data_IF_379546622958
#
_entry.id   IF_379546622958
#
_cell.length_a   1.000
_cell.length_b   1.000
_cell.length_c   1.000
_cell.angle_alpha   90.00
_cell.angle_beta   90.00
_cell.angle_gamma   90.00
#
_symmetry.space_group_name_H-M   'P 1'
#
loop_
_entity.id
_entity.type
_entity.pdbx_description
1 polymer ?
2 non-polymer ?
#
# COMPACT_ATOMS: atom_id res chain seq x y z
N UNK A 21 3.99 -1.59 35.00
CA UNK A 21 4.69 -1.52 33.70
C UNK A 21 3.70 -1.63 32.55
N UNK A 22 2.84 -2.65 32.59
CA UNK A 22 1.78 -2.83 31.61
C UNK A 22 0.41 -2.48 32.17
N UNK A 23 0.35 -1.55 33.12
CA UNK A 23 -0.90 -1.27 33.80
C UNK A 23 -1.17 -2.20 34.96
N UNK A 24 -0.14 -2.57 35.71
CA UNK A 24 -0.29 -3.41 36.88
C UNK A 24 -0.56 -2.52 38.08
N UNK A 25 -1.78 -2.56 38.57
CA UNK A 25 -2.25 -1.71 39.65
C UNK A 25 -2.33 -2.43 40.98
N UNK A 26 -2.42 -3.76 40.94
CA UNK A 26 -2.64 -4.57 42.13
C UNK A 26 -1.36 -5.13 42.69
N UNK A 27 -0.56 -5.77 41.84
CA UNK A 27 0.66 -6.43 42.27
C UNK A 27 1.79 -5.96 41.37
N UNK A 28 3.04 -6.18 41.78
CA UNK A 28 4.15 -5.76 40.93
C UNK A 28 4.23 -6.54 39.64
N UNK A 29 4.69 -5.87 38.60
CA UNK A 29 4.90 -6.50 37.31
C UNK A 29 6.18 -7.32 37.33
N UNK A 30 6.11 -8.51 36.73
CA UNK A 30 7.26 -9.36 36.55
C UNK A 30 6.99 -10.29 35.38
N UNK A 31 7.82 -10.22 34.35
CA UNK A 31 7.65 -11.13 33.23
C UNK A 31 7.87 -12.55 33.73
N UNK A 32 6.83 -13.36 33.63
CA UNK A 32 6.85 -14.74 34.02
C UNK A 32 5.69 -15.44 33.33
N UNK A 33 5.68 -16.74 33.30
CA UNK A 33 4.61 -17.45 32.60
C UNK A 33 3.29 -17.41 33.34
N UNK A 34 3.20 -16.59 34.38
CA UNK A 34 2.02 -16.50 35.23
C UNK A 34 1.45 -15.10 35.07
N UNK A 35 0.16 -14.95 34.73
CA UNK A 35 -0.40 -13.63 34.51
C UNK A 35 -0.42 -12.76 35.76
N UNK A 36 -0.85 -11.53 35.55
CA UNK A 36 -0.87 -10.49 36.56
C UNK A 36 -2.25 -9.87 36.56
N UNK A 37 -2.98 -9.86 37.67
CA UNK A 37 -4.24 -9.13 37.71
C UNK A 37 -4.02 -7.62 37.79
N UNK A 38 -5.07 -6.89 37.44
CA UNK A 38 -4.99 -5.44 37.38
C UNK A 38 -6.40 -4.91 37.46
N UNK A 39 -6.51 -3.61 37.75
CA UNK A 39 -7.79 -2.95 37.74
C UNK A 39 -7.95 -2.19 36.45
N UNK A 40 -8.83 -2.63 35.54
CA UNK A 40 -9.05 -1.91 34.32
C UNK A 40 -9.84 -0.64 34.58
N UNK A 41 -9.97 0.21 33.59
CA UNK A 41 -10.67 1.48 33.79
C UNK A 41 -12.10 1.30 34.23
N UNK A 42 -12.69 2.38 34.74
CA UNK A 42 -14.07 2.34 35.20
C UNK A 42 -15.01 2.03 34.04
N UNK A 43 -14.62 2.43 32.85
CA UNK A 43 -15.44 2.26 31.66
C UNK A 43 -14.72 1.42 30.63
N UNK A 44 -15.40 0.48 30.01
CA UNK A 44 -14.80 -0.26 28.92
C UNK A 44 -14.26 0.68 27.85
N UNK A 45 -13.23 0.21 27.17
CA UNK A 45 -12.59 1.04 26.16
C UNK A 45 -13.50 1.18 24.95
N UNK A 46 -13.37 2.31 24.27
CA UNK A 46 -14.06 2.48 22.99
C UNK A 46 -13.37 1.63 21.94
N UNK A 47 -14.16 0.83 21.25
CA UNK A 47 -13.66 -0.20 20.35
C UNK A 47 -13.88 0.24 18.91
N UNK A 48 -12.86 0.02 18.09
CA UNK A 48 -12.94 0.28 16.66
C UNK A 48 -13.11 -1.05 15.95
N UNK A 49 -14.27 -1.23 15.31
CA UNK A 49 -14.62 -2.53 14.79
C UNK A 49 -13.84 -2.92 13.55
N UNK A 50 -13.56 -1.94 12.69
CA UNK A 50 -12.79 -2.17 11.48
C UNK A 50 -11.60 -1.23 11.51
N UNK A 51 -10.47 -1.67 12.04
CA UNK A 51 -9.32 -0.79 12.17
C UNK A 51 -8.60 -0.59 10.85
N UNK A 52 -7.69 0.38 10.86
CA UNK A 52 -6.95 0.79 9.69
C UNK A 52 -5.48 0.46 9.88
N UNK A 53 -4.78 0.27 8.77
CA UNK A 53 -3.35 0.05 8.83
C UNK A 53 -2.68 0.68 7.62
N UNK A 54 -1.67 1.51 7.89
CA UNK A 54 -0.88 2.13 6.84
C UNK A 54 0.40 1.32 6.68
N UNK A 55 0.61 0.77 5.49
CA UNK A 55 1.74 -0.10 5.25
C UNK A 55 2.02 -0.16 3.76
N UNK A 56 3.29 -0.33 3.42
CA UNK A 56 3.70 -0.54 2.04
C UNK A 56 3.31 -1.93 1.57
N UNK A 57 3.03 -2.05 0.27
CA UNK A 57 2.69 -3.30 -0.36
C UNK A 57 3.50 -3.45 -1.63
N UNK A 58 3.49 -4.66 -2.17
CA UNK A 58 4.16 -4.99 -3.41
C UNK A 58 3.15 -5.61 -4.37
N UNK A 59 3.21 -5.19 -5.63
CA UNK A 59 2.24 -5.59 -6.63
C UNK A 59 2.94 -6.41 -7.71
N UNK A 60 2.26 -7.47 -8.18
CA UNK A 60 2.92 -8.51 -8.97
C UNK A 60 3.31 -8.01 -10.35
N UNK A 61 2.36 -7.42 -11.08
CA UNK A 61 2.62 -6.89 -12.42
C UNK A 61 3.05 -8.00 -13.39
N UNK A 62 2.09 -8.85 -13.73
CA UNK A 62 2.32 -9.85 -14.75
C UNK A 62 2.88 -9.20 -16.01
N UNK A 63 3.81 -9.90 -16.66
CA UNK A 63 4.53 -9.36 -17.80
C UNK A 63 3.57 -8.91 -18.90
N UNK A 64 3.93 -7.80 -19.55
CA UNK A 64 3.16 -7.23 -20.64
C UNK A 64 4.10 -6.92 -21.79
N UNK A 65 3.72 -7.34 -23.00
CA UNK A 65 4.58 -7.14 -24.16
C UNK A 65 4.44 -5.75 -24.73
N UNK A 66 3.32 -5.08 -24.48
CA UNK A 66 3.18 -3.68 -24.86
C UNK A 66 4.19 -2.79 -24.17
N UNK A 67 4.74 -3.24 -23.04
CA UNK A 67 5.58 -2.41 -22.21
C UNK A 67 4.83 -1.50 -21.27
N UNK A 68 3.50 -1.60 -21.21
CA UNK A 68 2.68 -0.70 -20.42
C UNK A 68 1.97 -1.53 -19.37
N UNK A 69 2.13 -1.15 -18.10
CA UNK A 69 1.61 -1.89 -16.97
C UNK A 69 0.61 -1.01 -16.26
N UNK A 70 -0.66 -1.37 -16.36
CA UNK A 70 -1.75 -0.56 -15.83
C UNK A 70 -2.09 -1.02 -14.42
N UNK A 71 -2.14 -0.07 -13.50
CA UNK A 71 -2.50 -0.32 -12.11
C UNK A 71 -3.96 0.11 -11.92
N UNK A 72 -4.85 -0.86 -11.83
CA UNK A 72 -6.24 -0.60 -11.57
C UNK A 72 -6.50 -0.65 -10.07
N UNK A 73 -7.74 -0.37 -9.69
CA UNK A 73 -8.14 -0.49 -8.30
C UNK A 73 -8.22 -1.96 -7.92
N UNK A 74 -8.68 -2.81 -8.83
CA UNK A 74 -8.66 -4.23 -8.59
C UNK A 74 -7.29 -4.76 -8.24
N UNK A 75 -6.24 -4.20 -8.82
CA UNK A 75 -4.88 -4.63 -8.53
C UNK A 75 -4.54 -4.41 -7.06
N UNK A 76 -4.59 -3.15 -6.63
CA UNK A 76 -4.32 -2.83 -5.23
C UNK A 76 -5.23 -3.62 -4.31
N UNK A 77 -6.50 -3.78 -4.68
CA UNK A 77 -7.44 -4.49 -3.83
C UNK A 77 -7.06 -5.96 -3.66
N UNK A 78 -6.78 -6.64 -4.77
CA UNK A 78 -6.38 -8.04 -4.70
C UNK A 78 -5.07 -8.22 -3.96
N UNK A 79 -4.17 -7.25 -4.05
CA UNK A 79 -2.92 -7.34 -3.30
C UNK A 79 -3.13 -6.99 -1.83
N UNK A 80 -4.22 -6.30 -1.52
CA UNK A 80 -4.53 -5.96 -0.13
C UNK A 80 -5.36 -7.04 0.54
N UNK A 81 -6.01 -7.89 -0.24
CA UNK A 81 -6.68 -9.05 0.32
C UNK A 81 -5.70 -10.06 0.89
N UNK A 82 -4.45 -10.00 0.45
CA UNK A 82 -3.41 -10.89 0.92
C UNK A 82 -2.79 -10.41 2.22
N UNK A 83 -3.19 -9.24 2.69
CA UNK A 83 -2.82 -8.76 4.01
C UNK A 83 -3.85 -9.10 5.07
N UNK A 84 -5.01 -9.64 4.67
CA UNK A 84 -5.96 -10.20 5.58
C UNK A 84 -7.41 -9.92 5.28
N UNK A 85 -7.74 -8.69 4.88
CA UNK A 85 -9.14 -8.36 4.63
C UNK A 85 -9.65 -9.01 3.35
N UNK A 86 -10.95 -9.32 3.36
CA UNK A 86 -11.56 -9.99 2.21
C UNK A 86 -12.19 -8.97 1.27
N UNK A 87 -12.84 -7.96 1.83
CA UNK A 87 -13.50 -6.91 1.07
C UNK A 87 -12.99 -5.59 1.63
N UNK A 88 -11.81 -5.17 1.20
CA UNK A 88 -11.16 -4.01 1.80
C UNK A 88 -11.51 -2.68 1.16
N UNK A 89 -11.46 -1.66 1.99
CA UNK A 89 -11.43 -0.28 1.58
C UNK A 89 -10.00 0.21 1.71
N UNK A 90 -9.60 1.15 0.86
CA UNK A 90 -8.24 1.64 0.95
C UNK A 90 -8.13 3.03 0.34
N UNK A 91 -7.04 3.70 0.70
CA UNK A 91 -6.59 4.92 0.08
C UNK A 91 -5.11 4.74 -0.25
N UNK A 92 -4.58 5.63 -1.06
CA UNK A 92 -3.18 5.58 -1.46
C UNK A 92 -2.52 6.90 -1.11
N UNK A 93 -1.39 6.82 -0.43
CA UNK A 93 -0.60 7.97 -0.04
C UNK A 93 0.62 8.17 -0.92
N UNK A 94 1.14 7.10 -1.50
CA UNK A 94 2.31 7.16 -2.35
C UNK A 94 2.33 5.97 -3.29
N UNK A 95 3.02 6.14 -4.40
CA UNK A 95 3.30 5.08 -5.36
C UNK A 95 4.70 5.31 -5.90
N UNK A 96 5.57 4.34 -5.71
CA UNK A 96 6.88 4.34 -6.31
C UNK A 96 7.00 3.15 -7.25
N UNK A 97 7.41 3.42 -8.48
CA UNK A 97 7.71 2.38 -9.45
C UNK A 97 9.21 2.34 -9.65
N UNK A 98 9.75 1.14 -9.54
CA UNK A 98 11.17 0.90 -9.76
C UNK A 98 11.30 -0.01 -10.96
N UNK A 99 12.15 0.36 -11.90
CA UNK A 99 12.38 -0.47 -13.06
C UNK A 99 13.31 -1.62 -12.70
N UNK A 100 13.65 -2.42 -13.70
CA UNK A 100 14.74 -3.35 -13.53
C UNK A 100 16.03 -2.58 -13.28
N UNK A 101 17.03 -3.23 -12.70
CA UNK A 101 18.25 -2.50 -12.31
C UNK A 101 19.12 -2.06 -13.47
N UNK A 102 18.97 -2.63 -14.65
CA UNK A 102 19.88 -2.30 -15.73
C UNK A 102 19.74 -0.89 -16.28
N UNK A 103 19.99 -0.73 -17.57
CA UNK A 103 19.87 0.57 -18.24
C UNK A 103 18.46 0.68 -18.83
N UNK A 104 17.52 1.11 -18.00
CA UNK A 104 16.11 1.12 -18.34
C UNK A 104 15.46 2.40 -17.88
N UNK A 105 14.30 2.68 -18.47
CA UNK A 105 13.48 3.83 -18.14
C UNK A 105 12.12 3.37 -17.65
N UNK A 106 11.60 4.06 -16.65
CA UNK A 106 10.25 3.83 -16.16
C UNK A 106 9.52 5.16 -16.16
N UNK A 107 8.26 5.13 -16.59
CA UNK A 107 7.41 6.31 -16.63
C UNK A 107 6.19 6.00 -15.78
N UNK A 108 6.05 6.71 -14.68
CA UNK A 108 4.88 6.59 -13.82
C UNK A 108 3.92 7.73 -14.10
N UNK A 109 2.64 7.46 -13.91
CA UNK A 109 1.58 8.36 -14.33
C UNK A 109 0.37 8.20 -13.43
N UNK A 110 -0.27 9.33 -13.11
CA UNK A 110 -1.61 9.32 -12.52
C UNK A 110 -2.61 9.51 -13.64
N UNK A 111 -3.53 8.56 -13.77
CA UNK A 111 -4.38 8.49 -14.95
C UNK A 111 -5.37 9.64 -14.99
N UNK A 112 -5.81 10.11 -13.83
CA UNK A 112 -6.81 11.16 -13.78
C UNK A 112 -6.22 12.55 -13.98
N UNK A 113 -5.26 12.92 -13.14
CA UNK A 113 -4.68 14.25 -13.24
C UNK A 113 -3.83 14.40 -14.49
N UNK A 114 -2.89 13.49 -14.70
CA UNK A 114 -1.96 13.59 -15.80
C UNK A 114 -0.53 13.80 -15.37
N UNK A 115 -0.26 13.74 -14.08
CA UNK A 115 1.09 13.87 -13.56
C UNK A 115 1.95 12.73 -14.09
N UNK A 116 3.10 13.07 -14.63
CA UNK A 116 3.98 12.12 -15.28
C UNK A 116 5.39 12.30 -14.75
N UNK A 117 6.02 11.20 -14.35
CA UNK A 117 7.37 11.22 -13.82
C UNK A 117 8.20 10.24 -14.62
N UNK A 118 9.47 10.58 -14.81
CA UNK A 118 10.40 9.75 -15.55
C UNK A 118 11.69 9.63 -14.75
N UNK A 119 12.33 8.48 -14.84
CA UNK A 119 13.69 8.32 -14.35
C UNK A 119 14.40 7.26 -15.16
N UNK A 120 15.68 7.51 -15.41
CA UNK A 120 16.59 6.54 -16.00
C UNK A 120 17.61 6.15 -14.95
N UNK A 121 17.98 4.88 -14.95
CA UNK A 121 18.90 4.42 -13.93
C UNK A 121 19.96 3.47 -14.43
N UNK A 122 20.95 3.23 -13.57
CA UNK A 122 22.05 2.32 -13.82
C UNK A 122 21.85 1.07 -12.97
N UNK A 123 22.85 0.20 -12.99
CA UNK A 123 22.73 -1.10 -12.32
C UNK A 123 22.72 -0.97 -10.81
N UNK A 124 23.38 0.06 -10.28
CA UNK A 124 23.38 0.28 -8.84
C UNK A 124 22.10 0.98 -8.41
N UNK A 125 21.90 2.20 -8.89
CA UNK A 125 20.72 2.98 -8.59
C UNK A 125 19.72 2.74 -9.70
N UNK A 126 18.82 1.79 -9.47
CA UNK A 126 17.82 1.49 -10.47
C UNK A 126 16.81 2.62 -10.58
N UNK A 127 16.15 2.66 -11.73
CA UNK A 127 15.17 3.70 -12.00
C UNK A 127 14.09 3.73 -10.94
N UNK A 128 13.68 4.93 -10.57
CA UNK A 128 12.73 5.14 -9.49
C UNK A 128 11.89 6.36 -9.80
N UNK A 129 10.60 6.13 -10.00
CA UNK A 129 9.65 7.20 -10.25
C UNK A 129 8.54 7.11 -9.22
N UNK A 130 8.33 8.18 -8.48
CA UNK A 130 7.32 8.20 -7.45
C UNK A 130 6.33 9.34 -7.60
N UNK A 131 5.08 9.06 -7.28
CA UNK A 131 4.03 10.04 -7.18
C UNK A 131 3.51 10.03 -5.75
N UNK A 132 3.20 11.19 -5.24
CA UNK A 132 2.83 11.40 -3.85
C UNK A 132 1.49 12.12 -3.80
N UNK A 133 0.54 11.52 -3.09
CA UNK A 133 -0.82 12.00 -3.06
C UNK A 133 -1.11 12.71 -1.76
N UNK A 134 -1.28 14.03 -1.74
CA UNK A 134 -1.57 14.71 -0.51
C UNK A 134 -2.99 14.46 -0.07
N UNK A 135 -3.34 14.84 1.16
CA UNK A 135 -4.65 14.46 1.70
C UNK A 135 -5.82 14.90 0.89
N UNK A 136 -5.64 15.92 0.06
CA UNK A 136 -6.68 16.39 -0.83
C UNK A 136 -6.69 15.64 -2.15
N UNK A 137 -5.61 14.95 -2.47
CA UNK A 137 -5.55 14.07 -3.63
C UNK A 137 -5.83 12.63 -3.29
N UNK A 138 -5.62 12.25 -2.03
CA UNK A 138 -5.99 10.92 -1.58
C UNK A 138 -7.47 10.69 -1.86
N UNK A 139 -7.76 9.56 -2.48
CA UNK A 139 -9.12 9.19 -2.82
C UNK A 139 -9.44 7.86 -2.17
N UNK A 140 -10.64 7.77 -1.64
CA UNK A 140 -11.14 6.56 -1.00
C UNK A 140 -11.75 5.64 -2.04
N UNK A 141 -11.22 4.42 -2.11
CA UNK A 141 -11.67 3.43 -3.07
C UNK A 141 -12.36 2.31 -2.30
N UNK A 142 -13.65 2.12 -2.58
CA UNK A 142 -14.42 1.05 -2.00
C UNK A 142 -14.35 -0.22 -2.82
N UNK A 143 -15.23 -1.16 -2.44
CA UNK A 143 -15.29 -2.45 -3.14
C UNK A 143 -16.07 -2.38 -4.43
N UNK A 144 -16.81 -1.30 -4.64
CA UNK A 144 -17.51 -1.07 -5.90
C UNK A 144 -16.75 -0.15 -6.82
N UNK A 145 -15.75 0.56 -6.31
CA UNK A 145 -14.91 1.41 -7.13
C UNK A 145 -14.09 0.56 -8.09
N UNK A 146 -13.89 1.11 -9.28
CA UNK A 146 -13.00 0.53 -10.25
C UNK A 146 -12.36 1.65 -11.04
N UNK A 147 -11.66 1.28 -12.10
CA UNK A 147 -10.99 2.24 -12.94
C UNK A 147 -9.48 2.17 -12.79
N UNK A 148 -8.81 2.87 -13.69
CA UNK A 148 -7.37 2.92 -13.69
C UNK A 148 -6.89 4.07 -12.82
N UNK A 149 -5.89 3.81 -12.00
CA UNK A 149 -5.35 4.80 -11.08
C UNK A 149 -3.97 5.28 -11.54
N UNK A 150 -3.05 4.34 -11.71
CA UNK A 150 -1.69 4.63 -12.11
C UNK A 150 -1.33 3.79 -13.31
N UNK A 151 -0.43 4.32 -14.11
CA UNK A 151 0.02 3.64 -15.31
C UNK A 151 1.53 3.73 -15.39
N UNK A 152 2.16 2.59 -15.61
CA UNK A 152 3.60 2.48 -15.72
C UNK A 152 3.92 2.11 -17.15
N UNK A 153 4.93 2.75 -17.72
CA UNK A 153 5.31 2.55 -19.10
C UNK A 153 6.82 2.30 -19.16
N UNK A 154 7.19 1.08 -19.52
CA UNK A 154 8.56 0.73 -19.80
C UNK A 154 8.69 0.35 -21.26
N UNK A 155 9.89 0.52 -21.79
CA UNK A 155 10.17 0.11 -23.15
C UNK A 155 9.83 -1.37 -23.33
N UNK A 156 9.26 -1.70 -24.48
CA UNK A 156 8.91 -3.08 -24.75
C UNK A 156 10.16 -3.95 -24.73
N UNK A 157 9.96 -5.25 -24.46
CA UNK A 157 11.06 -6.19 -24.34
C UNK A 157 11.95 -5.82 -23.16
N UNK A 158 11.31 -5.51 -22.05
CA UNK A 158 12.01 -5.13 -20.83
C UNK A 158 11.47 -5.97 -19.67
N UNK A 159 12.24 -6.09 -18.60
CA UNK A 159 11.73 -6.81 -17.43
C UNK A 159 10.55 -6.08 -16.81
N UNK A 160 9.84 -6.78 -15.94
CA UNK A 160 8.69 -6.19 -15.26
C UNK A 160 9.17 -5.24 -14.18
N UNK A 161 8.56 -4.08 -14.02
CA UNK A 161 8.98 -3.16 -12.97
C UNK A 161 8.47 -3.58 -11.60
N UNK A 162 8.96 -2.85 -10.61
CA UNK A 162 8.66 -3.10 -9.20
C UNK A 162 7.86 -1.91 -8.70
N UNK A 163 6.70 -2.20 -8.11
CA UNK A 163 5.78 -1.18 -7.63
C UNK A 163 5.65 -1.31 -6.13
N UNK A 164 5.84 -0.20 -5.43
CA UNK A 164 5.61 -0.09 -4.00
C UNK A 164 4.58 1.00 -3.78
N UNK A 165 3.66 0.76 -2.85
CA UNK A 165 2.57 1.67 -2.60
C UNK A 165 2.26 1.69 -1.12
N UNK A 166 2.12 2.88 -0.57
CA UNK A 166 1.72 3.08 0.81
C UNK A 166 0.21 3.28 0.83
N UNK A 167 -0.48 2.33 1.41
CA UNK A 167 -1.93 2.33 1.45
C UNK A 167 -2.39 2.37 2.89
N UNK A 168 -3.60 2.86 3.09
CA UNK A 168 -4.29 2.80 4.37
C UNK A 168 -5.54 1.98 4.13
N UNK A 169 -5.48 0.70 4.44
CA UNK A 169 -6.57 -0.22 4.20
C UNK A 169 -7.33 -0.48 5.50
N UNK A 170 -8.58 -0.90 5.33
CA UNK A 170 -9.42 -1.24 6.45
C UNK A 170 -10.56 -2.09 5.95
N UNK A 171 -11.13 -2.87 6.86
CA UNK A 171 -12.27 -3.72 6.53
C UNK A 171 -13.49 -2.85 6.24
N UNK A 172 -14.30 -3.31 5.30
CA UNK A 172 -15.56 -2.65 4.98
C UNK A 172 -16.74 -3.26 5.72
N UNK A 173 -16.71 -4.56 5.99
CA UNK A 173 -17.88 -5.24 6.51
C UNK A 173 -18.11 -4.87 7.96
N UNK A 174 -19.34 -4.43 8.25
CA UNK A 174 -19.68 -3.92 9.56
C UNK A 174 -20.42 -4.97 10.39
#
# INVERSE_FOLDING_TARGET
>A
MNKRINNNRRTMRSRRGRGRTMGSNLIPYANSPVPIPYTPPVTPVTVIGNPRKTTWIDIDLSSEESGIYTLTVGSYRNRITKLGPSKPNFIIEKVAAYAAPGDYKVVLNDFKTGIQVVDEGSYAHRAAAGILYPPAAQMFYGISATGTLNTITTTAKDPVPVVRALVTYWDSEQ
#
